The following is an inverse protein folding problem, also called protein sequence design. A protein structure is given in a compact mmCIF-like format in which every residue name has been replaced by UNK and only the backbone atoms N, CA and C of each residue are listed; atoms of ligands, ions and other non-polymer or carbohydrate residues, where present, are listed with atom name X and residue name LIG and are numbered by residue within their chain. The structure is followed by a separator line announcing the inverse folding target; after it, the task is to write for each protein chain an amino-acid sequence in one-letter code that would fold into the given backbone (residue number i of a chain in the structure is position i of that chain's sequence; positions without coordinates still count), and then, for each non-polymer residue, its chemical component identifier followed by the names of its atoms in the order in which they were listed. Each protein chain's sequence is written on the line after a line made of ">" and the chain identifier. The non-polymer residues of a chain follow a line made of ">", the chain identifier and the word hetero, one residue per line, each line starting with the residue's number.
data_IF_822986950292
#
_entry.id   IF_822986950292
#
_cell.length_a   1.000
_cell.length_b   1.000
_cell.length_c   1.000
_cell.angle_alpha   90.00
_cell.angle_beta   90.00
_cell.angle_gamma   90.00
#
_symmetry.space_group_name_H-M   'P 1'
#
loop_
_entity.id
_entity.type
_entity.pdbx_description
1 polymer ?
#
# COMPACT_ATOMS: atom_id res chain seq x y z
N UNK A 1 -8.33 -7.25 10.07
CA UNK A 1 -7.03 -6.90 10.18
C UNK A 1 -6.55 -5.80 9.08
N UNK A 2 -5.73 -4.22 9.69
CA UNK A 2 -5.47 -2.97 8.75
C UNK A 2 -5.01 -3.95 7.34
N UNK A 3 -4.19 -4.93 6.96
CA UNK A 3 -3.84 -4.82 5.86
C UNK A 3 -5.08 -5.25 4.94
N UNK A 4 -5.95 -5.82 5.58
CA UNK A 4 -7.27 -6.27 4.50
C UNK A 4 -8.05 -5.34 4.60
N UNK A 5 -8.18 -3.99 5.15
CA UNK A 5 -8.37 -2.63 4.88
C UNK A 5 -7.69 -2.16 3.97
N UNK A 6 -6.78 -1.94 3.98
CA UNK A 6 -5.48 -1.07 3.45
C UNK A 6 -5.92 -2.21 1.12
N UNK A 7 -5.66 -3.21 1.13
CA UNK A 7 -6.28 -3.73 0.63
C UNK A 7 -7.63 -3.61 -0.16
N UNK A 8 -8.70 -3.30 0.89
CA UNK A 8 -10.24 -2.65 0.12
C UNK A 8 -9.55 -1.64 -0.50
N UNK A 9 -9.01 -0.43 -0.05
CA UNK A 9 -8.83 0.33 -0.60
C UNK A 9 -8.19 1.04 -1.95
N UNK A 10 -7.28 0.04 -1.76
CA UNK A 10 -6.16 -0.09 -3.02
C UNK A 10 -7.33 -0.35 -4.33
N UNK A 11 -8.43 -1.45 -4.39
CA UNK A 11 -9.17 -1.89 -5.00
C UNK A 11 -9.98 -0.94 -5.39
N UNK A 12 -10.58 0.20 -4.19
CA UNK A 12 -11.60 1.06 -4.85
C UNK A 12 -10.47 2.08 -5.66
N UNK A 13 -9.02 2.08 -5.67
CA UNK A 13 -8.87 3.24 -6.25
C UNK A 13 -8.31 4.23 -5.77
N UNK A 14 -8.17 3.90 -4.24
CA UNK A 14 -7.72 5.08 -3.40
C UNK A 14 -6.10 4.68 -2.92
N UNK A 15 -5.54 4.75 -3.06
CA UNK A 15 -4.33 3.85 -3.08
C UNK A 15 -3.51 5.12 -1.96
N UNK A 16 -4.19 6.06 -1.71
CA UNK A 16 -3.34 6.69 -0.50
C UNK A 16 -3.90 6.14 0.87
N UNK A 17 -5.07 6.25 1.02
CA UNK A 17 -5.93 5.39 2.03
C UNK A 17 -4.96 4.07 2.00
N UNK A 18 -5.80 3.33 1.05
CA UNK A 18 -4.44 1.65 1.33
C UNK A 18 -3.46 2.05 2.14
N UNK A 19 -2.77 2.84 1.16
CA UNK A 19 -1.16 2.78 2.25
C UNK A 19 -0.92 3.16 3.21
N UNK A 20 -2.12 4.29 3.88
CA UNK A 20 -2.19 4.78 5.45
C UNK A 20 -2.46 3.81 6.37
N UNK A 21 -3.16 2.74 6.07
CA UNK A 21 -3.48 1.49 6.55
C UNK A 21 -2.20 -0.03 6.73
N UNK A 22 -1.65 0.15 5.68
CA UNK A 22 -0.64 -0.81 5.51
C UNK A 22 0.57 -0.73 6.41
N UNK A 23 0.67 0.68 6.38
CA UNK A 23 1.54 1.70 7.48
C UNK A 23 1.82 0.84 8.65
N UNK A 24 -0.13 2.09 9.24
CA UNK A 24 -0.43 1.41 10.37
C UNK A 24 -0.02 -0.12 10.78
N UNK A 25 -0.36 -0.90 9.91
CA UNK A 25 -0.38 -2.18 10.08
C UNK A 25 1.44 -2.37 10.39
N UNK A 26 1.81 -1.93 9.45
CA UNK A 26 3.67 -1.87 9.48
C UNK A 26 4.09 -2.14 11.10
N UNK A 27 3.43 -0.83 11.62
CA UNK A 27 3.95 0.01 13.14
C UNK A 27 3.80 -1.19 13.97
N UNK A 28 2.20 -2.01 13.70
CA UNK A 28 1.64 -2.44 14.85
C UNK A 28 2.98 -3.84 14.81
N UNK A 29 3.03 -3.99 13.49
CA UNK A 29 3.57 -5.47 13.63
C UNK A 29 5.23 -5.54 14.24
N UNK A 30 6.02 -4.49 13.17
CA UNK A 30 7.22 -3.91 14.10
C UNK A 30 7.24 -3.61 15.68
N UNK A 31 6.39 -3.31 16.67
CA UNK A 31 6.26 -3.18 17.77
C UNK A 31 5.88 -5.01 18.76
N UNK A 32 5.02 -5.37 17.76
CA UNK A 32 4.75 -6.92 18.47
C UNK A 32 5.97 -8.31 18.08
N UNK A 33 6.74 -7.62 16.69
CA UNK A 33 7.63 -8.19 16.20
C UNK A 33 9.12 -7.60 16.12
N UNK A 34 10.09 -8.30 17.29
CA UNK A 34 11.19 -7.67 17.09
C UNK A 34 12.16 -8.20 16.42
N UNK A 35 11.88 -9.21 15.60
CA UNK A 35 12.58 -9.85 14.87
C UNK A 35 11.50 -10.41 13.63
N UNK A 36 12.45 -10.67 12.57
CA UNK A 36 12.22 -10.92 11.14
C UNK A 36 11.04 -12.05 11.52
N UNK A 37 9.44 -11.51 11.18
CA UNK A 37 8.35 -12.17 11.30
C UNK A 37 7.68 -12.06 9.85
N UNK A 38 7.36 -13.33 9.14
CA UNK A 38 6.16 -13.46 7.90
C UNK A 38 5.19 -12.46 8.07
N UNK A 39 4.52 -12.48 8.80
CA UNK A 39 3.87 -10.76 9.10
C UNK A 39 4.04 -9.90 8.82
N UNK A 40 5.33 -9.33 9.34
CA UNK A 40 5.99 -7.79 8.86
C UNK A 40 6.42 -8.36 7.52
N UNK A 41 6.98 -9.13 7.18
CA UNK A 41 7.32 -9.23 5.34
C UNK A 41 6.56 -9.11 4.65
N UNK A 42 5.16 -9.80 5.10
CA UNK A 42 4.23 -9.55 4.15
C UNK A 42 3.30 -8.77 4.17
N UNK A 43 3.30 -7.27 5.47
CA UNK A 43 2.92 -6.09 5.67
C UNK A 43 3.70 -4.99 4.35
N UNK A 44 5.28 -5.20 4.44
CA UNK A 44 6.01 -5.16 3.14
C UNK A 44 5.80 -4.57 2.04
N UNK A 45 5.96 -6.53 1.56
CA UNK A 45 5.46 -6.52 0.51
C UNK A 45 3.92 -5.74 -0.16
N UNK A 46 3.39 -5.58 0.71
CA UNK A 46 1.39 -5.17 0.61
C UNK A 46 2.07 -3.17 0.49
N UNK A 47 2.80 -2.82 1.12
CA UNK A 47 2.93 -1.11 1.04
C UNK A 47 4.24 -1.35 0.07
N UNK A 48 4.85 -2.13 -0.64
CA UNK A 48 5.41 -2.10 -2.11
C UNK A 48 4.65 -1.94 -3.40
N UNK A 49 3.51 -3.05 -3.05
CA UNK A 49 2.64 -3.14 -4.19
C UNK A 49 2.18 -2.05 -4.62
N UNK A 50 1.47 -1.28 -3.11
CA UNK A 50 0.64 0.04 -3.50
C UNK A 50 1.40 1.35 -3.87
N UNK A 51 2.71 0.96 -3.54
CA UNK A 51 3.47 2.24 -4.23
C UNK A 51 3.43 2.36 -5.71
N UNK A 52 3.53 1.00 -5.97
CA UNK A 52 3.43 0.21 -7.29
C UNK A 52 2.88 0.84 -8.12
N UNK A 53 1.13 0.29 -7.55
CA UNK A 53 -0.24 0.73 -8.30
C UNK A 53 0.14 2.52 -8.14
N UNK A 54 0.37 3.39 -7.13
CA UNK A 54 0.06 4.92 -7.30
C UNK A 54 1.08 5.17 -8.20
N UNK A 55 2.41 4.54 -8.45
CA UNK A 55 3.44 5.04 -9.39
C UNK A 55 2.43 4.78 -10.88
N UNK A 56 2.11 3.69 -11.32
CA UNK A 56 1.50 3.70 -12.31
C UNK A 56 0.01 4.27 -12.60
N UNK A 57 -0.80 4.63 -11.23
CA UNK A 57 -1.93 5.20 -11.96
C UNK A 57 -1.28 7.06 -11.88
N UNK A 58 0.04 7.80 -11.70
CA UNK A 58 0.37 9.01 -11.81
C UNK A 58 0.87 8.89 -13.34
N UNK A 59 1.28 7.98 -13.23
CA UNK A 59 2.03 8.08 -15.19
C UNK A 59 0.47 8.09 -16.13
N UNK A 60 -0.31 7.03 -15.55
CA UNK A 60 -1.68 6.84 -16.66
C UNK A 60 -2.86 8.23 -16.24
N UNK A 61 -2.59 8.84 -15.16
CA UNK A 61 -2.89 10.15 -15.07
C UNK A 61 -1.89 11.45 -16.06
N UNK A 62 -0.70 11.45 -15.86
CA UNK A 62 0.21 11.45 -16.79
C UNK A 62 0.02 11.80 -18.41
N UNK A 63 -0.35 10.91 -19.06
CA UNK A 63 -0.52 10.58 -20.12
C UNK A 63 -1.45 10.80 -20.73
N UNK A 64 -2.64 10.97 -20.11
CA UNK A 64 -3.93 11.40 -20.27
C UNK A 64 -4.29 12.39 -20.38
N UNK A 65 -3.15 13.57 -20.40
CA UNK A 65 -3.11 15.20 -20.11
C UNK A 65 -2.04 15.50 -21.27
N UNK A 66 -1.57 15.06 -21.47
CA UNK A 66 -0.56 15.27 -22.75
C UNK A 66 -1.09 14.84 -24.05
N UNK A 67 -2.56 14.06 -24.09
CA UNK A 67 -2.75 13.91 -25.34
C UNK A 67 -4.28 14.80 -25.99
N UNK A 68 -4.04 15.77 -25.51
CA UNK A 68 -5.17 17.28 -25.29
C UNK A 68 -4.29 18.50 -25.80
#
# INVERSE_FOLDING_TARGET
>A
SLNSVGTGYDTLGDARKGLEYFEQALEMRRDLYKESHPDVAKSLNNVGMSYVIRGYHQIMHGYRSSDV
#
